data_IF_059109524422
#
_entry.id   IF_059109524422
#
_cell.length_a   1.000
_cell.length_b   1.000
_cell.length_c   1.000
_cell.angle_alpha   90.00
_cell.angle_beta   90.00
_cell.angle_gamma   90.00
#
_symmetry.space_group_name_H-M   'P 1'
#
loop_
_entity.id
_entity.type
_entity.pdbx_description
1 polymer ?
#
# COMPACT_ATOMS: atom_id res chain seq x y z
N UNK A 1 17.43 -10.73 17.17
CA UNK A 1 17.10 -8.81 16.86
C UNK A 1 15.58 -8.97 18.64
N UNK A 2 16.30 -7.80 19.30
CA UNK A 2 15.57 -7.79 20.72
C UNK A 2 14.55 -7.13 19.64
N UNK A 3 13.62 -6.74 19.71
CA UNK A 3 12.25 -6.31 19.83
C UNK A 3 11.46 -5.92 21.09
N UNK A 4 11.30 -4.77 21.12
CA UNK A 4 10.83 -3.46 22.12
C UNK A 4 10.07 -3.79 22.92
N UNK A 5 8.83 -4.79 22.43
CA UNK A 5 7.81 -4.92 22.67
C UNK A 5 7.61 -6.60 23.50
N UNK A 6 8.76 -7.59 23.60
CA UNK A 6 8.55 -8.76 23.73
C UNK A 6 7.77 -9.58 22.40
N UNK A 7 7.32 -9.22 21.25
CA UNK A 7 6.88 -10.11 20.44
C UNK A 7 8.28 -9.90 19.21
N UNK A 8 8.33 -11.01 19.22
CA UNK A 8 9.85 -11.76 18.00
C UNK A 8 8.98 -12.15 16.47
N UNK A 9 8.93 -11.45 15.75
CA UNK A 9 8.71 -11.97 14.35
C UNK A 9 9.48 -12.37 13.10
N UNK A 10 9.49 -13.58 12.55
CA UNK A 10 10.58 -13.92 11.95
C UNK A 10 9.30 -14.62 10.41
N UNK A 11 9.95 -13.76 9.20
CA UNK A 11 9.82 -14.37 8.43
C UNK A 11 11.03 -15.53 7.35
N UNK A 12 10.44 -16.69 7.34
CA UNK A 12 11.01 -17.44 6.74
C UNK A 12 10.45 -17.67 4.96
N UNK A 13 11.40 -17.66 4.31
CA UNK A 13 11.18 -17.33 2.67
C UNK A 13 11.71 -18.50 2.11
N UNK A 14 10.76 -19.40 0.89
CA UNK A 14 11.42 -20.30 0.15
C UNK A 14 11.12 -19.86 -1.42
N UNK A 15 11.99 -19.82 -2.17
CA UNK A 15 12.17 -19.76 -3.65
C UNK A 15 12.56 -20.49 -4.66
N UNK A 16 12.06 -20.32 -5.72
CA UNK A 16 12.39 -21.79 -6.49
C UNK A 16 13.48 -21.35 -7.01
N UNK A 17 14.10 -22.22 -8.31
CA UNK A 17 15.45 -22.10 -9.11
C UNK A 17 15.58 -21.15 -9.78
N UNK A 18 14.36 -20.41 -10.03
CA UNK A 18 14.35 -19.08 -10.48
C UNK A 18 14.31 -17.58 -9.55
N UNK A 19 14.54 -17.98 -8.65
CA UNK A 19 14.85 -17.07 -7.60
C UNK A 19 13.49 -16.44 -7.04
N UNK A 20 11.99 -16.88 -7.38
CA UNK A 20 11.14 -16.23 -7.21
C UNK A 20 10.42 -17.07 -6.14
N UNK A 21 9.73 -15.64 -4.78
CA UNK A 21 9.36 -16.47 -3.69
C UNK A 21 7.89 -17.19 -4.53
N UNK A 22 7.97 -18.48 -3.59
CA UNK A 22 6.98 -19.55 -3.50
C UNK A 22 6.12 -19.59 -2.26
N UNK A 23 6.62 -19.74 -1.47
CA UNK A 23 6.29 -19.78 -0.02
C UNK A 23 7.03 -18.60 0.94
N UNK A 24 5.81 -18.74 1.70
CA UNK A 24 6.54 -17.91 3.48
C UNK A 24 6.05 -18.65 4.80
N UNK A 25 6.57 -18.95 5.39
CA UNK A 25 6.41 -18.92 6.88
C UNK A 25 6.53 -18.01 7.82
N UNK A 26 5.73 -17.83 8.93
CA UNK A 26 5.97 -16.83 9.88
C UNK A 26 6.17 -17.48 11.60
N UNK A 27 7.44 -17.05 11.80
CA UNK A 27 7.73 -17.57 13.44
C UNK A 27 7.14 -16.73 14.30
N UNK A 28 6.17 -16.54 15.14
CA UNK A 28 5.59 -15.40 16.45
C UNK A 28 6.39 -16.15 17.31
N UNK A 29 6.78 -14.65 18.55
CA UNK A 29 7.55 -15.36 19.47
C UNK A 29 9.17 -15.93 19.78
N UNK A 30 8.48 -16.77 21.15
CA UNK A 30 9.96 -18.11 21.15
C UNK A 30 9.12 -19.24 21.12
N UNK A 31 8.15 -19.22 20.68
CA UNK A 31 7.49 -20.38 19.88
C UNK A 31 7.57 -20.91 18.90
N UNK A 32 8.91 -21.87 18.59
CA UNK A 32 9.56 -22.83 17.25
C UNK A 32 8.36 -23.42 16.20
N UNK A 33 6.93 -23.15 16.56
CA UNK A 33 6.10 -23.49 15.48
C UNK A 33 5.88 -22.07 14.68
N UNK A 34 5.44 -22.69 13.07
CA UNK A 34 5.14 -21.88 12.16
C UNK A 34 3.64 -21.31 12.63
N UNK A 35 3.53 -20.19 12.83
CA UNK A 35 2.09 -19.55 12.39
C UNK A 35 1.77 -19.81 11.21
N UNK A 36 0.28 -19.95 10.64
CA UNK A 36 -0.76 -19.93 9.44
C UNK A 36 -0.98 -18.62 9.37
N UNK A 37 -1.00 -17.71 9.83
CA UNK A 37 -1.41 -16.44 9.69
C UNK A 37 -0.58 -15.48 9.42
N UNK A 38 -0.93 -14.39 8.47
CA UNK A 38 0.10 -13.36 7.73
C UNK A 38 0.75 -13.91 7.15
N UNK A 39 1.16 -14.89 6.41
CA UNK A 39 1.82 -15.52 5.42
C UNK A 39 1.13 -15.86 3.88
N UNK A 40 1.98 -15.66 3.04
CA UNK A 40 1.75 -15.74 1.18
C UNK A 40 2.08 -16.79 1.06
N UNK A 41 1.10 -18.09 0.98
CA UNK A 41 1.71 -19.19 0.08
C UNK A 41 1.55 -19.71 -1.08
N UNK A 42 1.67 -21.18 -1.58
CA UNK A 42 0.90 -21.65 -2.93
C UNK A 42 0.96 -20.89 -4.15
N UNK A 43 2.25 -19.71 -3.93
CA UNK A 43 2.59 -19.20 -4.76
C UNK A 43 2.93 -20.00 -6.61
N UNK A 44 2.73 -19.59 -7.29
CA UNK A 44 2.74 -20.40 -8.54
C UNK A 44 2.93 -19.33 -9.80
N UNK A 45 3.70 -19.12 -10.31
CA UNK A 45 4.34 -18.48 -12.01
C UNK A 45 4.34 -19.22 -13.40
N UNK A 46 3.52 -18.59 -14.03
CA UNK A 46 3.79 -18.78 -15.67
C UNK A 46 5.48 -18.68 -16.00
N UNK A 47 6.02 -19.10 -17.45
CA UNK A 47 7.18 -18.93 -18.05
C UNK A 47 7.51 -17.35 -18.21
N UNK A 48 6.85 -16.39 -17.74
CA UNK A 48 7.22 -14.98 -18.10
C UNK A 48 7.46 -14.12 -16.60
N UNK A 49 6.99 -15.42 -15.43
CA UNK A 49 7.13 -14.96 -14.09
C UNK A 49 5.72 -14.32 -13.21
N UNK A 50 4.88 -14.45 -14.37
CA UNK A 50 3.71 -14.13 -13.78
C UNK A 50 3.12 -14.60 -12.69
N UNK A 51 2.53 -13.92 -11.46
CA UNK A 51 1.97 -15.09 -10.51
C UNK A 51 0.81 -15.45 -11.38
N UNK A 52 0.58 -17.01 -11.27
CA UNK A 52 -0.72 -17.23 -11.45
C UNK A 52 -1.84 -18.00 -9.98
N UNK A 53 -0.87 -18.21 -8.96
CA UNK A 53 -1.77 -18.65 -7.68
C UNK A 53 -0.91 -18.03 -6.60
N UNK A 54 -1.83 -17.42 -5.53
CA UNK A 54 -1.45 -16.86 -4.34
C UNK A 54 -1.76 -16.60 -3.13
N UNK A 55 -2.01 -17.57 -2.16
CA UNK A 55 -2.95 -17.67 -0.82
C UNK A 55 -2.34 -16.76 -0.25
N UNK A 56 -3.45 -16.33 0.51
CA UNK A 56 -2.78 -15.18 1.51
C UNK A 56 -3.73 -15.22 2.91
N UNK A 57 -3.45 -15.39 3.78
CA UNK A 57 -3.29 -15.64 4.88
C UNK A 57 -3.69 -14.48 6.29
N UNK A 58 -5.05 -14.61 6.88
CA UNK A 58 -4.61 -13.39 7.91
C UNK A 58 -6.15 -13.96 9.26
N UNK A 59 -5.73 -12.95 10.16
CA UNK A 59 -6.51 -13.34 11.11
C UNK A 59 -8.25 -13.13 11.10
N UNK A 60 -8.42 -12.02 9.87
CA UNK A 60 -9.66 -11.83 9.36
C UNK A 60 -10.07 -12.09 8.19
N UNK A 61 -11.21 -12.91 8.34
CA UNK A 61 -11.43 -13.61 6.93
C UNK A 61 -12.06 -12.98 5.95
N UNK A 62 -12.47 -11.60 6.05
CA UNK A 62 -12.51 -10.35 4.68
C UNK A 62 -10.72 -10.25 4.22
N UNK A 63 -9.60 -10.53 4.74
CA UNK A 63 -7.86 -10.05 3.82
C UNK A 63 -7.78 -11.41 3.86
N UNK A 64 -8.02 -12.82 4.27
CA UNK A 64 -8.28 -14.19 4.04
C UNK A 64 -8.27 -13.74 2.03
N UNK A 65 -7.46 -14.55 1.33
CA UNK A 65 -7.99 -13.92 -0.39
C UNK A 65 -6.38 -15.53 -0.95
N UNK A 66 -7.50 -16.23 -1.76
CA UNK A 66 -6.81 -17.61 -2.67
C UNK A 66 -7.15 -16.50 -3.84
N UNK A 67 -5.88 -16.21 -4.94
CA UNK A 67 -5.90 -15.81 -6.05
C UNK A 67 -5.85 -17.19 -6.83
N UNK A 68 -6.72 -16.40 -8.48
CA UNK A 68 -5.85 -17.54 -9.65
C UNK A 68 -6.42 -16.49 -10.60
N UNK A 69 -4.97 -16.40 -11.66
CA UNK A 69 -5.07 -15.45 -12.55
C UNK A 69 -4.98 -16.02 -13.46
N UNK A 70 -5.59 -15.13 -14.55
CA UNK A 70 -5.39 -15.98 -16.19
C UNK A 70 -4.46 -14.73 -16.69
N UNK A 71 -3.76 -15.06 -17.67
CA UNK A 71 -2.73 -14.36 -18.72
C UNK A 71 -3.11 -14.11 -20.35
N UNK A 72 -2.93 -13.10 -20.84
CA UNK A 72 -2.68 -13.00 -22.47
C UNK A 72 -1.35 -12.30 -22.23
N UNK A 73 -0.25 -12.97 -22.97
CA UNK A 73 0.97 -12.65 -22.30
C UNK A 73 1.64 -12.35 -21.25
N UNK A 74 2.08 -11.01 -21.10
CA UNK A 74 1.93 -10.06 -19.52
C UNK A 74 0.90 -9.49 -18.94
N UNK A 75 -0.20 -9.50 -20.03
CA UNK A 75 -2.11 -8.69 -19.36
C UNK A 75 -2.09 -9.79 -18.71
N UNK A 76 -2.58 -9.41 -17.27
CA UNK A 76 -3.43 -10.33 -16.79
C UNK A 76 -5.08 -9.96 -17.37
N UNK A 77 -5.32 -11.27 -17.70
CA UNK A 77 -6.86 -11.04 -18.27
C UNK A 77 -7.75 -11.29 -17.11
N UNK A 78 -7.75 -12.23 -16.55
CA UNK A 78 -9.35 -12.37 -15.46
C UNK A 78 -8.50 -12.58 -14.05
N UNK A 79 -9.29 -12.39 -12.80
CA UNK A 79 -9.24 -13.05 -11.80
C UNK A 79 -10.41 -14.47 -11.61
N UNK A 80 -9.59 -15.60 -11.65
CA UNK A 80 -10.58 -16.71 -11.96
C UNK A 80 -11.11 -16.34 -10.69
N UNK A 81 -10.52 -16.34 -9.55
CA UNK A 81 -11.49 -16.61 -8.04
C UNK A 81 -12.62 -15.97 -8.04
N UNK A 82 -12.86 -14.31 -8.39
CA UNK A 82 -13.91 -13.45 -8.81
C UNK A 82 -14.63 -14.04 -10.01
N UNK A 83 -14.05 -14.90 -10.92
CA UNK A 83 -14.39 -14.12 -12.01
C UNK A 83 -14.48 -13.34 -12.27
N UNK A 84 -14.14 -12.15 -12.37
CA UNK A 84 -14.07 -10.66 -13.23
C UNK A 84 -12.59 -10.59 -14.23
N UNK A 85 -12.55 -9.83 -15.00
CA UNK A 85 -12.04 -9.78 -16.09
C UNK A 85 -11.62 -8.15 -15.65
N UNK A 86 -10.36 -8.22 -16.27
CA UNK A 86 -9.41 -6.97 -16.69
C UNK A 86 -9.70 -6.58 -18.08
N UNK A 87 -9.52 -5.17 -17.79
CA UNK A 87 -9.49 -4.23 -19.33
C UNK A 87 -8.45 -3.40 -19.43
N UNK A 88 -8.05 -3.08 -20.77
CA UNK A 88 -7.03 -2.26 -21.16
C UNK A 88 -7.18 -1.61 -22.28
N UNK A 89 -6.57 -0.36 -21.81
CA UNK A 89 -6.89 0.40 -22.90
C UNK A 89 -6.03 0.33 -24.69
N UNK A 90 -6.50 0.99 -25.51
CA UNK A 90 -5.04 1.16 -26.59
C UNK A 90 -3.60 1.17 -26.25
N UNK A 91 -3.15 1.92 -25.09
CA UNK A 91 -1.75 1.72 -25.11
C UNK A 91 -1.47 1.09 -23.86
N UNK A 92 -2.18 -0.30 -23.38
CA UNK A 92 -1.92 -1.05 -22.39
C UNK A 92 -1.98 -1.05 -20.71
N UNK A 93 -2.50 0.52 -20.49
CA UNK A 93 -3.13 0.53 -19.33
C UNK A 93 -4.10 -0.11 -18.66
N UNK A 94 -4.57 -0.68 -17.66
CA UNK A 94 -5.41 -1.36 -16.82
C UNK A 94 -6.53 0.24 -17.09
N UNK A 95 -7.61 -0.33 -17.68
CA UNK A 95 -8.74 0.64 -17.71
C UNK A 95 -9.81 0.14 -16.62
N UNK A 96 -9.78 -1.48 -16.72
CA UNK A 96 -11.06 -1.94 -15.66
C UNK A 96 -9.68 -2.70 -14.33
N UNK A 97 -9.75 -3.01 -13.41
CA UNK A 97 -8.95 -3.40 -12.49
C UNK A 97 -10.52 -4.77 -11.80
N UNK A 98 -9.95 -6.05 -12.08
CA UNK A 98 -11.17 -6.94 -11.41
C UNK A 98 -10.89 -7.33 -9.98
N UNK A 99 -9.74 -6.98 -8.88
CA UNK A 99 -9.71 -6.58 -8.23
C UNK A 99 -10.19 -5.69 -7.06
N UNK A 100 -10.15 -4.72 -7.41
CA UNK A 100 -11.08 -3.43 -6.94
C UNK A 100 -12.27 -2.95 -7.55
N UNK A 101 -12.32 -3.23 -8.91
CA UNK A 101 -13.44 -2.47 -9.02
C UNK A 101 -13.35 -1.20 -9.74
N UNK A 102 -12.24 -1.16 -9.74
CA UNK A 102 -11.58 0.78 -10.69
C UNK A 102 -11.85 0.50 -11.84
N UNK A 103 -12.60 1.95 -12.31
CA UNK A 103 -12.33 1.90 -13.47
C UNK A 103 -11.30 3.52 -13.92
N UNK A 104 -10.34 3.23 -14.27
CA UNK A 104 -9.00 4.30 -14.82
C UNK A 104 -9.33 4.64 -16.04
N UNK A 105 -8.90 5.99 -16.05
CA UNK A 105 -8.68 6.84 -17.47
C UNK A 105 -7.54 7.61 -17.01
N UNK A 106 -6.46 7.81 -18.40
CA UNK A 106 -5.42 8.25 -18.50
C UNK A 106 -5.39 9.14 -19.62
N UNK A 107 -4.30 10.14 -19.13
CA UNK A 107 -3.73 11.29 -20.56
C UNK A 107 -2.57 10.89 -21.11
N UNK A 108 -2.48 11.95 -21.93
CA UNK A 108 -1.48 11.15 -23.34
C UNK A 108 0.16 10.79 -22.81
N UNK A 109 -0.06 11.00 -21.08
CA UNK A 109 2.02 10.50 -20.48
C UNK A 109 1.44 9.29 -19.67
N UNK A 110 0.02 8.45 -20.20
CA UNK A 110 -0.46 7.45 -19.28
C UNK A 110 -0.30 7.79 -17.76
N UNK A 111 -0.37 8.60 -17.67
CA UNK A 111 -0.78 9.42 -15.82
C UNK A 111 -2.31 9.30 -15.72
N UNK A 112 -2.98 8.38 -15.21
CA UNK A 112 -4.46 8.21 -14.44
C UNK A 112 -4.94 9.75 -14.09
N UNK A 113 -6.30 10.18 -15.07
CA UNK A 113 -7.04 11.47 -14.58
C UNK A 113 -7.88 11.25 -13.96
N UNK A 114 -8.29 9.89 -14.18
CA UNK A 114 -9.86 9.50 -13.13
C UNK A 114 -9.59 8.68 -12.91
N UNK A 115 -10.46 8.12 -11.41
CA UNK A 115 -10.47 6.56 -11.24
C UNK A 115 -11.60 7.03 -10.27
N UNK A 116 -12.71 5.90 -10.70
CA UNK A 116 -13.95 5.47 -9.90
C UNK A 116 -14.39 4.24 -10.00
N UNK A 117 -15.70 3.80 -8.89
CA UNK A 117 -16.47 2.58 -9.09
C UNK A 117 -17.50 2.72 -9.49
N UNK A 118 -18.28 1.41 -9.86
CA UNK A 118 -19.28 1.74 -9.68
C UNK A 118 -20.64 2.19 -8.77
N UNK A 119 -21.28 3.25 -8.83
CA UNK A 119 -22.14 4.24 -7.81
C UNK A 119 -20.84 4.62 -7.10
N UNK A 120 -19.55 5.18 -6.99
CA UNK A 120 -18.52 6.18 -6.26
C UNK A 120 -18.46 7.19 -7.31
N UNK A 121 -18.46 8.54 -7.47
CA UNK A 121 -17.94 9.40 -8.00
C UNK A 121 -16.52 10.24 -8.52
N UNK A 122 -15.79 8.88 -7.82
CA UNK A 122 -14.03 8.48 -7.85
C UNK A 122 -13.64 9.63 -7.53
N UNK A 123 -11.99 10.30 -8.32
CA UNK A 123 -11.32 10.74 -7.93
C UNK A 123 -10.41 11.56 -9.20
N UNK A 124 -10.11 12.40 -9.26
CA UNK A 124 -9.55 13.19 -10.43
C UNK A 124 -8.07 13.95 -10.09
N UNK A 125 -7.45 13.85 -11.26
CA UNK A 125 -5.88 14.06 -11.07
C UNK A 125 -5.86 14.92 -11.91
N UNK A 126 -5.08 16.27 -11.51
CA UNK A 126 -4.41 17.10 -12.45
C UNK A 126 -2.76 17.48 -12.29
N UNK A 127 -2.03 17.15 -13.53
CA UNK A 127 -0.98 16.99 -13.89
C UNK A 127 0.08 18.58 -14.58
N UNK A 128 0.74 18.83 -13.79
CA UNK A 128 1.46 19.76 -15.15
C UNK A 128 2.50 18.77 -16.55
N UNK A 129 2.50 19.45 -17.29
CA UNK A 129 3.11 18.97 -18.36
C UNK A 129 4.24 18.16 -18.81
N UNK A 130 4.88 18.01 -17.91
CA UNK A 130 6.23 17.26 -17.06
C UNK A 130 5.52 15.80 -16.53
N UNK A 131 4.32 15.88 -16.11
CA UNK A 131 3.57 14.79 -15.47
C UNK A 131 3.69 14.93 -14.14
N UNK A 132 4.24 16.19 -13.46
CA UNK A 132 4.20 16.24 -12.30
C UNK A 132 2.84 16.59 -11.60
N UNK A 133 2.03 15.65 -10.31
CA UNK A 133 1.11 16.07 -10.12
C UNK A 133 0.52 16.68 -9.22
N UNK A 134 -0.31 17.72 -9.53
CA UNK A 134 -0.30 18.99 -8.50
C UNK A 134 -1.58 19.23 -7.40
N UNK A 135 -2.53 18.21 -8.50
CA UNK A 135 -3.83 18.30 -7.34
C UNK A 135 -4.36 16.73 -7.35
N UNK A 136 -5.86 16.89 -6.53
CA UNK A 136 -6.74 15.61 -6.10
C UNK A 136 -7.68 15.90 -6.18
N UNK A 137 -8.73 15.98 -6.57
CA UNK A 137 -10.18 16.48 -6.02
C UNK A 137 -10.86 15.34 -6.28
N UNK A 138 -11.86 15.45 -4.98
CA UNK A 138 -12.66 14.25 -5.28
C UNK A 138 -14.08 14.52 -6.38
N UNK A 139 -15.06 13.73 -6.68
CA UNK A 139 -16.26 14.51 -7.96
C UNK A 139 -17.40 15.60 -6.58
N UNK A 140 -17.18 15.15 -6.05
CA UNK A 140 -18.30 16.12 -5.32
C UNK A 140 -17.62 16.95 -4.09
N UNK A 141 -16.22 16.56 -4.05
CA UNK A 141 -15.68 17.52 -2.74
C UNK A 141 -14.73 18.56 -3.36
N UNK A 142 -15.27 20.18 -2.61
CA UNK A 142 -14.59 20.97 -3.30
C UNK A 142 -13.30 21.76 -2.09
N UNK A 143 -12.72 20.53 -1.83
CA UNK A 143 -11.90 20.38 -0.99
C UNK A 143 -10.70 19.85 -1.76
N UNK A 144 -10.05 20.04 -2.88
CA UNK A 144 -8.74 19.44 -3.03
C UNK A 144 -7.41 19.48 -2.23
N UNK A 145 -6.83 18.72 -2.35
CA UNK A 145 -5.76 18.17 -1.99
C UNK A 145 -4.32 18.73 -3.10
N UNK A 146 -3.87 19.49 -2.76
CA UNK A 146 -2.74 20.20 -3.81
C UNK A 146 -1.31 19.81 -3.17
N UNK A 147 -0.12 19.50 -4.09
CA UNK A 147 1.06 19.56 -4.12
C UNK A 147 1.56 20.19 -4.65
N UNK A 148 2.57 20.94 -4.17
CA UNK A 148 3.73 21.97 -4.33
C UNK A 148 5.77 21.31 -3.83
N UNK A 149 5.57 20.54 -4.62
CA UNK A 149 6.88 19.78 -4.16
C UNK A 149 7.18 18.80 -3.08
N UNK A 150 7.05 19.06 -1.83
CA UNK A 150 7.38 18.70 -0.70
C UNK A 150 6.21 18.84 0.39
N UNK A 151 5.31 19.77 -0.19
CA UNK A 151 4.23 20.56 0.32
C UNK A 151 3.04 20.18 -0.19
N UNK A 152 1.90 19.47 1.17
CA UNK A 152 0.49 19.13 0.75
C UNK A 152 -0.25 20.19 1.66
N UNK A 153 -1.67 20.24 0.69
CA UNK A 153 -2.70 21.18 1.65
C UNK A 153 -4.20 21.03 1.16
N UNK A 154 -4.17 20.49 1.74
CA UNK A 154 -5.79 20.60 1.83
C UNK A 154 -6.97 21.16 1.94
N UNK A 155 -7.88 22.27 1.27
CA UNK A 155 -8.53 23.24 0.84
C UNK A 155 -7.97 24.02 1.49
N UNK A 156 -6.63 24.70 0.86
CA UNK A 156 -5.74 25.51 1.20
C UNK A 156 -5.26 25.58 2.55
N UNK A 157 -5.68 24.73 3.21
CA UNK A 157 -4.63 24.62 4.64
C UNK A 157 -3.36 23.81 4.53
N UNK A 158 -2.74 24.10 5.08
CA UNK A 158 -1.35 23.08 5.00
C UNK A 158 -1.82 21.74 5.90
N UNK A 159 -1.25 20.99 5.38
CA UNK A 159 -1.77 19.33 5.86
C UNK A 159 -0.37 18.59 6.33
N UNK A 160 0.85 18.58 5.20
CA UNK A 160 1.88 18.73 5.67
C UNK A 160 3.27 18.72 4.59
N UNK A 161 4.84 18.67 4.89
CA UNK A 161 5.72 18.35 4.07
C UNK A 161 6.19 17.47 4.65
N UNK A 162 6.62 16.54 3.57
CA UNK A 162 7.67 15.45 3.80
C UNK A 162 9.24 15.76 3.53
N UNK A 163 10.20 15.37 4.33
CA UNK A 163 11.51 15.54 4.64
C UNK A 163 12.28 13.71 4.75
N UNK A 164 13.91 13.84 4.93
CA UNK A 164 14.13 12.45 4.74
C UNK A 164 13.85 12.04 6.00
N UNK A 165 13.04 11.08 6.34
CA UNK A 165 13.36 9.85 7.35
C UNK A 165 11.84 10.41 7.99
N UNK A 166 10.69 11.45 7.30
CA UNK A 166 9.56 11.82 8.19
C UNK A 166 9.28 12.80 7.56
N UNK A 167 7.52 13.60 8.22
CA UNK A 167 7.33 14.78 8.12
C UNK A 167 6.75 15.55 8.87
N UNK A 168 6.65 16.73 8.52
CA UNK A 168 6.14 17.47 9.32
C UNK A 168 4.61 17.94 9.07
N UNK A 169 3.72 17.53 10.12
CA UNK A 169 2.05 17.59 9.89
C UNK A 169 1.84 18.76 10.26
N UNK A 170 0.44 19.00 9.84
CA UNK A 170 0.06 20.33 9.95
C UNK A 170 -1.37 20.17 11.09
N UNK A 171 -1.30 20.67 12.19
CA UNK A 171 -3.01 20.25 13.50
C UNK A 171 -3.49 21.62 13.69
N UNK A 172 -4.45 21.28 14.69
CA UNK A 172 -5.15 22.38 14.32
C UNK A 172 -5.55 23.57 13.26
N UNK A 173 -5.97 22.96 11.93
CA UNK A 173 -6.09 23.79 10.82
C UNK A 173 -5.03 24.25 10.06
N UNK A 174 -3.91 23.94 10.18
CA UNK A 174 -2.46 24.29 9.69
C UNK A 174 -2.10 25.22 10.80
N UNK A 175 -2.92 25.69 11.62
CA UNK A 175 -2.17 26.85 12.97
C UNK A 175 -0.61 26.51 13.67
N UNK A 176 -0.70 24.84 13.71
CA UNK A 176 0.43 24.15 14.47
C UNK A 176 0.74 23.37 14.04
N UNK A 177 1.93 22.73 13.93
CA UNK A 177 2.85 21.20 13.43
C UNK A 177 3.31 20.66 14.46
N UNK A 178 3.21 19.29 13.96
CA UNK A 178 4.75 18.08 14.81
C UNK A 178 4.97 17.71 13.83
N UNK A 179 6.22 17.00 14.38
CA UNK A 179 6.91 16.40 13.89
C UNK A 179 7.06 14.51 13.81
N UNK A 180 6.35 14.46 12.62
CA UNK A 180 6.64 12.69 12.22
C UNK A 180 7.63 12.00 11.65
N UNK A 181 8.53 11.17 12.82
CA UNK A 181 9.64 10.61 12.04
C UNK A 181 9.36 9.23 11.57
N UNK A 182 9.79 8.46 10.36
CA UNK A 182 9.24 6.85 9.87
C UNK A 182 10.53 6.28 10.53
N UNK A 183 10.57 5.30 11.30
CA UNK A 183 11.35 4.15 11.08
C UNK A 183 10.78 3.30 10.24
N UNK A 184 11.88 2.81 8.92
CA UNK A 184 11.83 2.46 8.40
C UNK A 184 12.67 0.53 8.40
N UNK A 185 12.44 -0.30 7.74
CA UNK A 185 12.92 -1.19 6.90
C UNK A 185 13.91 -1.19 6.46
N UNK A 186 14.99 -1.87 5.57
CA UNK A 186 15.70 -1.93 4.83
C UNK A 186 15.03 -1.75 3.65
N UNK A 187 13.98 -1.98 3.01
CA UNK A 187 13.16 -1.87 2.10
C UNK A 187 12.69 -0.23 2.05
N UNK A 188 12.91 0.50 2.87
CA UNK A 188 12.25 1.54 2.76
C UNK A 188 10.76 1.85 3.41
N UNK A 189 10.35 0.45 3.60
CA UNK A 189 8.93 0.30 4.01
C UNK A 189 8.47 1.30 5.48
N UNK A 190 7.87 1.63 5.98
CA UNK A 190 7.28 2.69 7.50
C UNK A 190 7.25 1.37 8.60
N UNK A 191 7.38 1.09 9.25
CA UNK A 191 7.14 0.13 10.31
C UNK A 191 6.85 0.84 11.39
N UNK A 192 7.14 2.15 11.88
CA UNK A 192 6.58 2.63 13.05
C UNK A 192 6.47 4.79 12.24
N UNK A 193 5.82 4.81 12.80
CA UNK A 193 5.74 6.20 12.80
C UNK A 193 5.38 7.13 14.14
N UNK A 194 6.32 7.67 14.70
CA UNK A 194 6.72 8.24 15.92
C UNK A 194 6.95 9.63 16.11
N UNK A 195 6.20 10.37 16.76
CA UNK A 195 6.82 11.58 17.44
C UNK A 195 7.32 11.68 18.99
N UNK A 196 8.18 12.81 18.59
CA UNK A 196 9.33 12.97 20.01
C UNK A 196 7.82 14.20 20.84
N UNK A 197 7.77 13.32 22.27
CA UNK A 197 7.55 14.70 23.11
C UNK A 197 8.34 14.97 24.28
N UNK A 198 7.75 15.74 25.48
CA UNK A 198 8.67 16.06 25.99
C UNK A 198 9.01 15.35 27.30
N UNK A 199 8.12 14.06 27.37
CA UNK A 199 8.12 12.60 27.86
C UNK A 199 8.94 11.37 27.35
N UNK A 200 9.32 11.57 26.18
CA UNK A 200 9.61 10.68 25.15
C UNK A 200 9.20 10.96 24.16
N UNK A 201 9.43 9.27 23.43
CA UNK A 201 8.47 8.93 22.28
C UNK A 201 7.36 8.74 22.13
N UNK A 202 6.29 9.06 21.58
CA UNK A 202 4.81 8.26 20.98
C UNK A 202 4.63 7.22 19.83
N UNK A 203 4.77 6.86 19.61
CA UNK A 203 4.41 5.76 18.41
C UNK A 203 2.77 5.73 17.87
N UNK A 204 2.58 6.51 16.83
CA UNK A 204 1.44 7.00 16.31
C UNK A 204 1.15 6.12 15.18
N UNK A 205 2.25 5.23 14.81
CA UNK A 205 1.50 4.03 14.01
C UNK A 205 2.34 2.92 14.05
N UNK A 206 2.27 1.98 13.56
CA UNK A 206 2.62 0.51 13.66
C UNK A 206 2.50 -0.21 12.53
N UNK A 207 3.44 -0.72 11.72
CA UNK A 207 2.72 -1.65 10.16
C UNK A 207 3.79 -2.73 10.40
N UNK A 208 3.00 -3.76 10.28
CA UNK A 208 4.13 -5.35 9.84
C UNK A 208 2.89 -5.33 7.95
N UNK A 209 3.87 -6.25 7.04
CA UNK A 209 3.57 -6.06 5.92
C UNK A 209 3.68 -7.73 5.58
N UNK A 210 2.58 -7.77 4.68
CA UNK A 210 2.75 -9.07 4.05
C UNK A 210 4.26 -8.74 2.67
N UNK A 211 4.62 -10.25 2.45
CA UNK A 211 5.84 -10.47 1.71
C UNK A 211 6.10 -9.23 0.27
N UNK A 212 4.48 -9.66 -0.22
CA UNK A 212 4.55 -8.73 -1.33
C UNK A 212 3.65 -6.88 -0.81
N UNK A 213 3.86 -6.86 0.18
CA UNK A 213 4.31 -5.24 0.56
C UNK A 213 2.56 -5.43 1.05
N UNK A 214 1.08 -6.19 1.19
CA UNK A 214 -0.24 -5.83 1.71
C UNK A 214 0.08 -5.13 3.18
N UNK A 215 -0.10 -4.09 3.83
CA UNK A 215 0.28 -3.83 5.35
C UNK A 215 -1.28 -5.19 6.10
N UNK A 216 -0.70 -5.67 7.65
CA UNK A 216 -1.60 -6.56 8.45
C UNK A 216 -2.67 -5.68 8.91
N UNK A 217 -3.76 -6.50 8.68
CA UNK A 217 -4.76 -5.82 9.62
C UNK A 217 -4.76 -6.27 10.85
N UNK A 218 -4.49 -5.17 11.96
CA UNK A 218 -4.20 -5.46 13.09
C UNK A 218 -4.97 -4.31 14.19
N UNK A 219 -5.82 -5.02 14.70
CA UNK A 219 -6.83 -3.98 16.09
C UNK A 219 -5.70 -3.82 17.17
N UNK A 220 -4.91 -4.76 17.65
CA UNK A 220 -3.76 -3.99 18.22
C UNK A 220 -3.11 -2.82 18.38
N UNK A 221 -2.69 -2.51 16.85
CA UNK A 221 -1.46 -1.50 16.60
C UNK A 221 -1.93 -0.23 16.63
N UNK A 222 -1.17 0.86 17.03
CA UNK A 222 -1.97 2.35 16.73
C UNK A 222 -1.67 2.55 15.25
N UNK A 223 -3.18 3.29 14.93
CA UNK A 223 -2.79 3.29 13.17
C UNK A 223 -2.69 5.13 13.47
N UNK A 224 -2.24 5.42 11.76
CA UNK A 224 -1.87 6.94 11.94
C UNK A 224 -2.97 7.20 10.37
N UNK A 225 -3.35 8.71 9.95
CA UNK A 225 -3.87 9.10 8.52
C UNK A 225 -2.10 9.04 7.74
N UNK A 226 -1.18 8.39 7.90
CA UNK A 226 -0.02 8.07 7.37
C UNK A 226 -0.07 7.16 5.87
N UNK A 227 0.14 7.95 4.61
CA UNK A 227 -0.11 7.26 3.42
C UNK A 227 1.37 6.95 2.97
N UNK A 228 2.68 7.52 3.59
CA UNK A 228 3.77 6.54 3.35
C UNK A 228 4.01 5.28 3.75
N UNK A 229 3.59 4.25 3.19
CA UNK A 229 3.79 3.08 3.76
C UNK A 229 5.01 2.03 3.63
N UNK A 230 4.30 1.29 2.28
CA UNK A 230 5.48 0.10 1.61
C UNK A 230 6.40 0.73 1.03
N UNK A 231 7.33 0.38 0.83
CA UNK A 231 8.79 1.24 -0.09
C UNK A 231 8.58 2.81 0.00
N UNK A 232 7.92 3.49 0.97
CA UNK A 232 8.04 4.78 1.46
C UNK A 232 6.56 5.31 0.24
N UNK A 233 6.11 4.72 -0.32
CA UNK A 233 4.78 4.62 -1.31
C UNK A 233 3.33 4.74 -0.45
#
# INVERSE_FOLDING_TARGET
IKCSDKKCRLYAFTYDDLARLVDTELYLDDSYGASNEFVENGITYDKNSNIITLNRSSLSSDDMKNYLFSYSGNQRIKDETSNSDYEYDANGNIHRDALTGFYIYYNLLNLPTVIYTEGDMGLYYTYLSDGTKIEVCGYDDNEPTRYAGSLVYNDGTFESASFGGGRIVGTNNGTNSEVHYFLTDHLGSTRVVAKVTPTGREDLDRKDYYPFGKAWAQSDMPTSDNRYTFSGK
#
